data_IF_742413761611
#
_entry.id   IF_742413761611
#
_cell.length_a   1.000
_cell.length_b   1.000
_cell.length_c   1.000
_cell.angle_alpha   90.00
_cell.angle_beta   90.00
_cell.angle_gamma   90.00
#
_symmetry.space_group_name_H-M   'P 1'
#
loop_
_entity.id
_entity.type
_entity.pdbx_description
1 polymer ?
#
# COMPACT_ATOMS: atom_id res chain seq x y z
N UNK A 1 -19.16 12.02 -8.40
CA UNK A 1 -18.15 12.80 -7.27
C UNK A 1 -16.57 11.78 -8.23
N UNK A 2 -16.03 12.70 -7.51
CA UNK A 2 -14.34 12.40 -7.25
C UNK A 2 -14.32 12.27 -6.57
N UNK A 3 -13.40 11.32 -6.01
CA UNK A 3 -13.09 10.41 -4.59
C UNK A 3 -11.30 10.77 -4.44
N UNK A 4 -10.63 10.74 -6.09
CA UNK A 4 -9.11 10.45 -5.56
C UNK A 4 -7.98 11.92 -5.32
N UNK A 5 -9.14 13.12 -4.79
CA UNK A 5 -7.99 14.27 -4.94
C UNK A 5 -8.62 14.70 -3.46
N UNK A 6 -9.15 13.99 -2.67
CA UNK A 6 -9.83 14.27 -1.06
C UNK A 6 -8.88 13.80 0.18
N UNK A 7 -7.93 12.75 -0.48
CA UNK A 7 -6.96 12.12 0.45
C UNK A 7 -7.88 11.03 1.10
N UNK A 8 -7.76 10.26 2.13
CA UNK A 8 -8.50 8.56 2.56
C UNK A 8 -10.14 8.99 2.48
N UNK A 9 -10.10 9.99 3.42
CA UNK A 9 -11.94 10.00 3.67
C UNK A 9 -12.35 9.74 2.86
N UNK A 10 -12.41 10.50 1.64
CA UNK A 10 -13.75 10.46 0.52
C UNK A 10 -13.11 8.84 -0.14
N UNK A 11 -12.30 8.50 -0.33
CA UNK A 11 -12.04 6.86 -0.33
C UNK A 11 -12.89 5.83 0.49
N UNK A 12 -12.87 5.98 1.66
CA UNK A 12 -13.89 5.18 2.61
C UNK A 12 -15.26 5.16 2.64
N UNK A 13 -15.60 6.37 1.68
CA UNK A 13 -16.95 6.53 1.74
C UNK A 13 -17.55 5.49 0.56
N UNK A 14 -16.51 5.54 -0.40
CA UNK A 14 -16.00 4.88 -1.88
C UNK A 14 -17.77 3.86 -1.97
N UNK A 15 -17.61 2.69 -1.41
CA UNK A 15 -18.32 1.95 -1.41
C UNK A 15 -20.15 2.00 -0.78
N UNK A 16 -19.93 2.97 0.14
CA UNK A 16 -21.19 3.69 0.85
C UNK A 16 -22.19 4.42 -0.17
N UNK A 17 -21.14 5.58 -1.15
CA UNK A 17 -21.71 6.35 -1.73
C UNK A 17 -22.11 5.60 -3.25
N UNK A 18 -21.57 4.04 -3.61
CA UNK A 18 -22.35 3.73 -4.64
C UNK A 18 -23.23 3.16 -4.59
N UNK A 19 -23.34 2.54 -3.03
CA UNK A 19 -24.42 1.29 -2.78
C UNK A 19 -25.34 2.83 -2.22
N UNK A 20 -25.56 3.37 -2.35
CA UNK A 20 -26.70 5.14 -2.51
C UNK A 20 -26.95 5.38 -3.57
N UNK A 21 -26.40 4.83 -4.58
CA UNK A 21 -26.60 5.41 -6.45
C UNK A 21 -26.20 6.52 -6.85
N UNK A 22 -24.80 7.01 -6.17
CA UNK A 22 -23.96 8.15 -6.51
C UNK A 22 -22.96 7.74 -7.46
N UNK A 23 -23.20 8.34 -8.81
CA UNK A 23 -21.79 8.22 -9.85
C UNK A 23 -20.73 8.73 -9.31
N UNK A 24 -19.55 7.46 -9.33
CA UNK A 24 -18.27 8.11 -8.47
C UNK A 24 -17.64 7.91 -10.07
N UNK A 25 -16.73 9.34 -10.32
CA UNK A 25 -16.12 9.30 -11.52
C UNK A 25 -14.52 8.97 -11.16
N UNK A 26 -13.67 8.18 -12.29
CA UNK A 26 -12.53 7.51 -11.95
C UNK A 26 -12.56 6.03 -11.72
N UNK A 27 -11.73 5.39 -10.64
CA UNK A 27 -11.94 4.37 -10.60
C UNK A 27 -12.74 3.65 -9.64
N UNK A 28 -13.75 2.53 -10.03
CA UNK A 28 -14.69 1.76 -9.77
C UNK A 28 -14.66 1.72 -8.26
N UNK A 29 -15.56 2.32 -7.57
CA UNK A 29 -16.12 1.85 -5.81
C UNK A 29 -15.54 0.25 -5.37
N UNK A 30 -15.69 -0.73 -6.15
CA UNK A 30 -15.46 -1.96 -6.22
C UNK A 30 -13.91 -2.02 -5.89
N UNK A 31 -13.04 -1.32 -6.97
CA UNK A 31 -11.50 -1.38 -7.33
C UNK A 31 -10.99 -0.81 -6.10
N UNK A 32 -11.73 0.35 -5.60
CA UNK A 32 -11.25 1.10 -4.45
C UNK A 32 -11.40 0.21 -3.11
N UNK A 33 -12.37 -0.37 -3.06
CA UNK A 33 -12.29 -1.28 -1.87
C UNK A 33 -11.54 -2.12 -1.52
N UNK A 34 -11.12 -2.99 -3.23
CA UNK A 34 -10.17 -3.97 -3.35
C UNK A 34 -9.14 -3.41 -2.85
N UNK A 35 -8.63 -1.91 -3.39
CA UNK A 35 -6.77 -1.73 -3.03
C UNK A 35 -6.82 -1.31 -1.69
N UNK A 36 -7.87 -0.77 -0.62
CA UNK A 36 -8.47 -0.57 0.73
C UNK A 36 -8.16 -1.31 1.60
N UNK A 37 -8.47 -2.70 1.25
CA UNK A 37 -8.92 -3.65 2.11
C UNK A 37 -7.62 -4.73 2.32
N UNK A 38 -7.00 -4.42 2.99
CA UNK A 38 -5.56 -5.49 3.02
C UNK A 38 -5.45 -7.25 2.62
N UNK A 39 -6.77 -7.74 2.75
CA UNK A 39 -6.93 -9.33 2.85
C UNK A 39 -6.85 -9.55 1.25
N UNK A 40 -7.67 -8.47 0.84
CA UNK A 40 -8.42 -8.93 -0.62
C UNK A 40 -7.27 -8.07 -1.55
N UNK A 41 -6.73 -6.88 -1.37
CA UNK A 41 -5.25 -6.36 -1.84
C UNK A 41 -4.33 -7.44 -2.44
N UNK A 42 -3.87 -8.31 -0.57
CA UNK A 42 -2.69 -8.61 -0.40
C UNK A 42 -3.56 -10.52 -1.43
N UNK A 43 -4.42 -10.80 -1.36
CA UNK A 43 -4.82 -11.89 -2.45
C UNK A 43 -5.08 -11.67 -4.07
N UNK A 44 -5.30 -10.35 -4.32
CA UNK A 44 -5.24 -10.10 -5.86
C UNK A 44 -3.31 -9.94 -5.96
N UNK A 45 -2.33 -9.59 -5.40
CA UNK A 45 -1.23 -9.41 -5.80
C UNK A 45 -1.02 -11.11 -5.91
N UNK A 46 -1.17 -12.04 -4.84
CA UNK A 46 -0.95 -13.30 -5.12
C UNK A 46 -1.68 -13.71 -6.36
N UNK A 47 -2.52 -13.24 -6.48
CA UNK A 47 -3.36 -13.85 -8.13
C UNK A 47 -2.28 -14.01 -8.86
N UNK A 48 -1.71 -12.34 -9.26
CA UNK A 48 -1.11 -11.64 -10.38
C UNK A 48 0.51 -12.14 -10.09
N UNK A 49 0.92 -13.17 -9.36
CA UNK A 49 2.51 -13.43 -9.20
C UNK A 49 3.07 -12.68 -8.67
N UNK A 50 2.21 -11.17 -8.65
CA UNK A 50 3.11 -10.12 -7.84
C UNK A 50 3.84 -10.13 -5.89
N UNK A 51 4.78 -10.42 -5.63
CA UNK A 51 5.91 -10.08 -4.84
C UNK A 51 5.36 -9.17 -3.68
N UNK A 52 5.20 -9.93 -2.34
CA UNK A 52 4.71 -8.86 -1.09
C UNK A 52 5.20 -9.50 0.13
N UNK A 53 5.88 -8.84 1.02
CA UNK A 53 5.96 -9.37 2.65
C UNK A 53 5.12 -10.62 2.64
N UNK A 54 5.54 -11.58 3.27
CA UNK A 54 4.61 -13.02 3.40
C UNK A 54 3.48 -12.28 4.45
N UNK A 55 2.28 -13.25 4.09
CA UNK A 55 1.25 -12.44 5.29
C UNK A 55 0.23 -13.35 6.06
N UNK A 56 -0.29 -13.39 7.10
CA UNK A 56 -1.52 -14.32 7.32
C UNK A 56 -2.57 -13.47 7.79
N UNK A 57 -4.04 -13.78 7.68
CA UNK A 57 -4.83 -13.50 8.64
C UNK A 57 -5.31 -13.93 9.68
N UNK A 58 -5.18 -13.27 10.42
CA UNK A 58 -5.50 -14.05 12.00
C UNK A 58 -6.81 -14.84 12.07
N UNK A 59 -6.82 -15.98 12.31
CA UNK A 59 -8.27 -16.73 12.56
C UNK A 59 -8.40 -17.45 13.93
N UNK A 60 -6.94 -17.92 14.00
CA UNK A 60 -6.34 -18.76 15.42
C UNK A 60 -5.00 -18.42 15.95
N UNK A 61 -4.47 -18.48 17.49
CA UNK A 61 -3.46 -18.46 17.64
C UNK A 61 -2.45 -19.38 17.13
N UNK A 62 -2.86 -20.88 16.61
CA UNK A 62 -2.11 -21.52 15.97
C UNK A 62 -1.69 -21.34 14.52
N UNK A 63 -2.23 -21.02 13.68
CA UNK A 63 -2.51 -20.60 12.40
C UNK A 63 -1.25 -19.11 12.87
N UNK A 64 -1.58 -18.19 13.43
CA UNK A 64 -0.28 -17.52 13.58
C UNK A 64 1.03 -17.96 14.59
N UNK A 65 1.11 -18.68 15.26
CA UNK A 65 2.48 -19.45 15.95
C UNK A 65 2.73 -20.63 14.94
N UNK A 66 2.24 -20.92 13.08
CA UNK A 66 2.20 -21.29 12.57
C UNK A 66 3.66 -20.41 11.49
N UNK A 67 2.88 -19.53 11.08
CA UNK A 67 3.49 -18.30 10.18
C UNK A 67 4.86 -17.94 10.93
N UNK A 68 4.80 -17.35 12.52
CA UNK A 68 5.74 -17.24 13.12
C UNK A 68 6.95 -18.14 12.95
N UNK A 69 6.65 -19.16 12.76
CA UNK A 69 7.60 -20.48 12.81
C UNK A 69 8.14 -20.33 11.24
N UNK A 70 7.45 -19.90 10.55
CA UNK A 70 7.98 -19.78 8.91
C UNK A 70 8.65 -18.95 8.72
N UNK A 71 8.27 -17.51 9.03
CA UNK A 71 9.16 -16.52 8.92
C UNK A 71 9.71 -15.82 9.53
N UNK A 72 9.97 -16.21 10.78
CA UNK A 72 11.12 -15.64 12.34
C UNK A 72 10.14 -14.20 12.03
N UNK A 73 10.75 -13.66 13.64
CA UNK A 73 10.91 -12.10 13.88
C UNK A 73 11.48 -11.23 13.32
N UNK A 74 11.08 -10.32 13.07
CA UNK A 74 10.05 -9.59 13.78
C UNK A 74 9.37 -9.44 12.37
N UNK A 75 8.00 -9.22 12.96
CA UNK A 75 6.11 -9.23 12.36
C UNK A 75 5.99 -8.15 12.45
N UNK A 76 4.69 -7.54 11.42
CA UNK A 76 3.94 -6.55 11.86
C UNK A 76 2.64 -6.87 12.13
N UNK A 77 1.80 -6.29 13.21
CA UNK A 77 0.69 -6.83 13.26
C UNK A 77 -0.05 -5.28 12.74
N UNK A 78 -1.25 -5.49 12.17
CA UNK A 78 -1.84 -4.82 11.48
C UNK A 78 -3.56 -5.16 11.67
N UNK A 79 -4.50 -3.81 11.83
CA UNK A 79 -6.08 -4.04 11.40
C UNK A 79 -6.07 -4.57 10.11
N UNK A 80 -7.06 -4.69 9.27
CA UNK A 80 -7.13 -4.95 7.97
C UNK A 80 -7.68 -3.58 7.32
N UNK A 81 -8.48 -2.64 7.97
CA UNK A 81 -8.72 -2.10 8.11
C UNK A 81 -8.41 -0.38 9.29
N UNK A 82 -7.57 0.49 9.00
CA UNK A 82 -7.35 1.61 9.77
C UNK A 82 -6.93 2.54 8.93
N UNK A 83 -7.25 3.78 9.59
CA UNK A 83 -7.21 5.22 9.25
C UNK A 83 -5.85 5.64 10.05
N UNK A 84 -4.87 5.50 9.18
CA UNK A 84 -3.47 6.24 9.57
C UNK A 84 -2.45 5.63 10.25
N UNK A 85 -2.56 4.58 9.85
CA UNK A 85 -1.08 3.43 10.95
C UNK A 85 -1.52 3.38 12.54
N UNK A 86 -2.68 3.93 13.20
CA UNK A 86 -3.31 3.52 14.37
C UNK A 86 -2.94 1.81 14.51
N UNK A 87 -3.11 1.25 15.56
CA UNK A 87 -2.55 0.28 15.88
C UNK A 87 -1.99 -1.08 14.85
N UNK A 88 -0.79 -0.53 14.35
CA UNK A 88 0.21 -0.91 13.84
C UNK A 88 1.90 -0.87 14.40
N UNK A 89 2.09 -2.18 14.58
CA UNK A 89 2.82 -2.49 15.82
C UNK A 89 3.91 -3.65 15.43
N UNK A 90 5.34 -3.56 15.18
CA UNK A 90 6.35 -3.98 15.24
C UNK A 90 6.77 -4.89 15.94
N UNK A 91 6.53 -6.55 16.08
CA UNK A 91 6.79 -7.25 17.35
C UNK A 91 7.98 -7.83 16.69
N UNK A 92 8.95 -7.97 17.99
CA UNK A 92 10.16 -8.67 17.80
C UNK A 92 10.38 -9.90 18.88
N UNK A 93 9.43 -10.09 19.60
CA UNK A 93 8.67 -11.65 19.95
C UNK A 93 7.49 -11.86 20.29
N UNK A 94 7.15 -13.39 21.03
CA UNK A 94 5.66 -13.61 21.48
C UNK A 94 5.12 -12.62 22.16
N UNK A 95 5.47 -12.22 23.16
CA UNK A 95 4.71 -11.29 24.16
C UNK A 95 4.38 -10.36 23.63
N UNK A 96 5.30 -9.81 22.57
CA UNK A 96 4.24 -8.04 21.94
C UNK A 96 3.72 -8.37 21.20
N UNK A 97 3.85 -9.79 20.51
CA UNK A 97 2.86 -10.44 19.46
C UNK A 97 1.55 -10.74 20.13
N UNK A 98 1.56 -11.20 21.12
CA UNK A 98 0.39 -11.16 21.89
C UNK A 98 -0.59 -10.04 22.09
N UNK A 99 0.28 -9.32 22.71
CA UNK A 99 -0.23 -7.71 23.41
C UNK A 99 -0.82 -7.00 22.04
N UNK A 100 -0.18 -6.98 21.06
CA UNK A 100 -0.75 -6.04 19.94
C UNK A 100 -2.01 -6.45 19.15
N UNK A 101 -1.61 -8.19 18.95
CA UNK A 101 -3.01 -9.02 18.68
C UNK A 101 -4.00 -8.95 19.20
N UNK A 102 -3.82 -8.56 21.04
CA UNK A 102 -5.30 -8.06 21.92
C UNK A 102 -5.66 -6.63 21.25
N UNK A 103 -4.88 -5.57 21.00
CA UNK A 103 -5.41 -4.17 21.16
C UNK A 103 -5.80 -4.23 19.55
N UNK A 104 -5.23 -4.92 18.31
CA UNK A 104 -5.62 -4.51 17.20
C UNK A 104 -7.20 -5.17 16.62
N UNK A 105 -7.53 -6.48 17.92
CA UNK A 105 -8.96 -7.16 17.89
C UNK A 105 -9.83 -6.16 18.44
N UNK A 106 -9.48 -5.11 19.28
CA UNK A 106 -10.41 -4.46 20.29
C UNK A 106 -10.80 -3.53 19.06
N UNK A 107 -9.48 -2.60 18.45
CA UNK A 107 -9.62 -2.32 17.40
C UNK A 107 -10.64 -1.93 16.18
N UNK A 108 -10.25 -3.32 15.86
CA UNK A 108 -11.22 -3.73 14.12
C UNK A 108 -12.07 -5.07 14.81
N UNK A 109 -13.09 -4.47 15.00
CA UNK A 109 -14.63 -5.64 15.82
C UNK A 109 -14.72 -5.86 14.40
N UNK A 110 -14.88 -5.46 13.48
CA UNK A 110 -15.44 -5.84 12.15
C UNK A 110 -14.63 -6.08 11.32
N UNK A 111 -13.54 -6.19 11.14
CA UNK A 111 -12.26 -6.76 9.76
C UNK A 111 -11.35 -7.73 10.72
N UNK A 112 -10.78 -8.52 10.08
CA UNK A 112 -9.79 -9.54 10.51
C UNK A 112 -8.57 -8.82 10.94
N UNK A 113 -7.20 -8.63 11.59
CA UNK A 113 -6.17 -8.85 11.95
C UNK A 113 -5.02 -9.44 10.91
N UNK A 114 -4.32 -8.90 10.52
CA UNK A 114 -3.28 -9.03 9.74
C UNK A 114 -2.06 -9.27 9.93
N UNK A 115 -1.00 -10.35 9.94
CA UNK A 115 0.16 -10.19 10.59
C UNK A 115 0.78 -10.21 9.49
N UNK A 116 2.31 -9.52 9.13
CA UNK A 116 2.92 -9.59 8.02
C UNK A 116 4.36 -9.72 8.60
N UNK A 117 5.50 -10.16 7.90
CA UNK A 117 6.71 -10.43 7.97
C UNK A 117 7.39 -9.08 7.42
N UNK A 118 7.74 -8.53 8.56
CA UNK A 118 8.45 -6.82 8.68
C UNK A 118 9.56 -7.19 7.78
N UNK A 119 10.21 -6.76 7.01
CA UNK A 119 11.13 -6.58 5.98
C UNK A 119 12.59 -5.46 6.53
N UNK A 120 13.44 -5.93 7.46
CA UNK A 120 14.63 -5.16 7.79
C UNK A 120 15.32 -4.45 7.03
N UNK A 121 15.42 -3.89 7.23
CA UNK A 121 16.70 -2.82 6.54
C UNK A 121 16.61 -2.77 4.75
N UNK A 122 15.29 -2.50 4.63
CA UNK A 122 15.04 -2.27 3.01
C UNK A 122 14.54 -0.81 3.07
N UNK A 123 14.96 -0.73 1.54
CA UNK A 123 14.55 0.76 1.14
C UNK A 123 13.00 0.58 0.90
N UNK A 124 12.24 2.06 0.64
CA UNK A 124 10.68 2.10 0.71
C UNK A 124 10.85 2.99 -0.61
N UNK A 125 10.35 3.20 -1.44
CA UNK A 125 9.99 3.72 -3.17
C UNK A 125 8.35 3.68 -2.98
N UNK A 126 8.16 4.87 -3.45
CA UNK A 126 6.91 5.09 -3.74
C UNK A 126 6.75 5.58 -5.18
N UNK A 127 5.72 4.92 -6.02
CA UNK A 127 5.85 5.86 -7.51
C UNK A 127 4.33 6.44 -7.25
N UNK A 128 4.19 7.47 -7.56
CA UNK A 128 3.05 8.54 -7.75
C UNK A 128 2.96 8.32 -9.04
N UNK A 129 1.68 8.29 -9.76
CA UNK A 129 1.46 7.88 -10.91
C UNK A 129 -0.20 8.72 -11.17
N UNK A 130 -0.55 8.64 -12.80
CA UNK A 130 -1.76 8.92 -12.93
C UNK A 130 -2.25 7.70 -14.34
N UNK A 131 -3.37 6.68 -14.26
CA UNK A 131 -3.89 5.95 -15.18
C UNK A 131 -4.91 6.36 -15.52
N UNK A 132 -5.43 6.05 -17.11
CA UNK A 132 -6.53 6.14 -17.31
C UNK A 132 -6.40 4.38 -18.32
N UNK A 133 -8.19 3.99 -17.49
CA UNK A 133 -8.43 2.50 -17.78
C UNK A 133 -7.37 1.34 -18.19
N UNK A 134 -6.64 1.83 -16.75
CA UNK A 134 -5.34 1.21 -16.30
C UNK A 134 -4.61 0.88 -16.98
N UNK A 135 -4.65 1.55 -17.98
CA UNK A 135 -2.96 2.27 -17.99
C UNK A 135 -2.16 3.45 -18.12
N UNK A 136 -1.03 3.34 -17.48
CA UNK A 136 0.17 4.53 -16.73
C UNK A 136 0.11 5.56 -17.92
N UNK A 137 -0.25 6.71 -17.57
CA UNK A 137 -0.06 7.58 -18.82
C UNK A 137 0.62 8.99 -18.31
N UNK A 138 1.06 9.05 -16.69
CA UNK A 138 2.83 9.02 -16.48
C UNK A 138 2.86 8.61 -14.74
N UNK A 139 4.31 9.04 -14.24
CA UNK A 139 4.66 8.70 -13.05
C UNK A 139 5.90 9.07 -12.94
N UNK A 140 6.17 9.00 -11.61
CA UNK A 140 7.21 9.66 -10.77
C UNK A 140 7.64 8.20 -10.01
N UNK A 141 8.93 8.26 -9.83
CA UNK A 141 9.41 6.93 -8.83
C UNK A 141 10.57 7.94 -7.40
N UNK A 142 10.00 7.80 -6.52
CA UNK A 142 10.90 8.50 -5.32
C UNK A 142 11.35 7.50 -4.49
N UNK A 143 12.41 8.11 -3.29
CA UNK A 143 12.97 7.22 -2.61
C UNK A 143 13.10 7.22 -1.09
N UNK A 144 12.85 6.75 -0.32
CA UNK A 144 13.07 7.50 0.91
C UNK A 144 14.58 7.29 1.34
N UNK A 145 14.64 8.42 2.34
CA UNK A 145 16.42 8.51 2.67
C UNK A 145 16.18 7.64 3.51
N UNK A 146 15.39 7.27 4.50
CA UNK A 146 15.08 6.72 5.68
C UNK A 146 14.98 5.19 5.37
N UNK A 147 15.61 4.31 6.11
CA UNK A 147 15.08 2.49 6.06
C UNK A 147 13.62 2.32 6.17
N UNK A 148 12.74 1.40 5.46
CA UNK A 148 11.45 1.01 5.95
C UNK A 148 11.05 1.36 7.39
N UNK A 149 9.73 1.12 7.64
CA UNK A 149 9.21 2.22 8.77
C UNK A 149 8.95 2.89 9.28
N UNK A 150 9.55 4.04 8.66
CA UNK A 150 9.12 5.45 9.16
C UNK A 150 8.21 6.13 7.67
N UNK A 151 6.89 6.35 9.22
CA UNK A 151 5.72 6.46 7.98
C UNK A 151 6.16 7.80 6.76
N UNK A 152 5.58 7.39 5.67
CA UNK A 152 5.84 8.26 4.96
C UNK A 152 5.47 9.44 4.69
N UNK A 153 4.63 10.08 5.40
CA UNK A 153 4.00 11.47 6.06
C UNK A 153 5.35 11.97 6.71
N UNK A 154 6.12 11.57 7.45
CA UNK A 154 7.63 11.68 8.08
C UNK A 154 8.72 11.39 7.22
N UNK A 155 9.10 10.60 6.41
CA UNK A 155 10.13 10.45 5.70
C UNK A 155 10.50 11.26 4.76
N UNK A 156 11.83 11.42 4.42
CA UNK A 156 12.61 12.73 3.72
C UNK A 156 12.26 11.97 2.32
N UNK A 157 11.51 12.32 1.21
CA UNK A 157 11.59 11.73 -0.03
C UNK A 157 12.49 12.79 -0.93
N UNK A 158 13.16 11.61 -1.66
CA UNK A 158 14.42 11.90 -2.94
C UNK A 158 13.40 11.62 -4.27
N UNK A 159 13.88 12.73 -4.78
CA UNK A 159 13.06 12.67 -6.40
C UNK A 159 14.26 13.66 -7.55
N UNK A 160 14.59 12.65 -8.32
CA UNK A 160 14.63 11.31 -8.52
C UNK A 160 15.63 10.49 -7.86
N UNK A 161 15.10 8.85 -8.02
CA UNK A 161 15.92 8.15 -7.14
C UNK A 161 17.14 8.04 -7.23
N UNK A 162 18.16 8.03 -6.07
CA UNK A 162 19.66 7.76 -6.61
C UNK A 162 20.27 6.28 -5.72
N UNK A 163 19.26 5.71 -5.24
CA UNK A 163 20.12 4.76 -4.59
C UNK A 163 19.70 3.48 -4.76
N UNK A 164 18.98 3.25 -6.42
CA UNK A 164 18.14 1.97 -6.81
C UNK A 164 18.79 1.67 -8.02
N UNK A 165 18.41 0.33 -8.14
CA UNK A 165 19.18 -0.04 -9.84
C UNK A 165 18.23 0.23 -10.80
N UNK A 166 18.60 0.43 -12.08
CA UNK A 166 17.75 0.14 -12.65
C UNK A 166 17.21 -0.65 -12.91
N UNK A 167 17.81 -1.97 -12.86
CA UNK A 167 16.66 -2.97 -12.67
C UNK A 167 15.30 -3.27 -11.81
N UNK A 168 15.90 -2.29 -10.60
CA UNK A 168 14.71 -2.26 -9.64
C UNK A 168 13.45 -1.43 -10.25
N UNK A 169 13.61 -0.17 -11.06
CA UNK A 169 12.91 0.72 -11.47
C UNK A 169 12.19 0.31 -12.31
N UNK A 170 12.24 -0.49 -13.61
CA UNK A 170 12.10 -1.53 -14.66
C UNK A 170 11.06 -2.60 -13.72
N UNK A 171 11.21 -3.22 -12.71
CA UNK A 171 10.45 -4.23 -11.98
C UNK A 171 9.27 -3.18 -11.56
N UNK A 172 9.60 -2.34 -10.98
CA UNK A 172 8.44 -1.03 -10.21
C UNK A 172 7.79 -0.70 -11.26
N UNK A 173 7.58 -0.31 -12.85
CA UNK A 173 6.97 -0.33 -13.91
C UNK A 173 6.13 -1.20 -13.94
N UNK A 174 6.60 -2.38 -14.80
CA UNK A 174 5.66 -3.66 -14.56
C UNK A 174 5.04 -3.86 -13.57
N UNK A 175 5.23 -3.87 -12.46
CA UNK A 175 4.14 -4.62 -11.41
C UNK A 175 3.46 -3.14 -11.25
N UNK A 176 3.93 -1.92 -10.96
CA UNK A 176 2.50 -1.12 -11.39
C UNK A 176 1.48 -1.03 -12.53
N UNK A 177 2.19 -1.20 -13.56
CA UNK A 177 1.14 -1.68 -14.71
C UNK A 177 0.20 -2.90 -14.54
N UNK A 178 0.49 -3.93 -13.62
CA UNK A 178 -0.06 -4.80 -13.46
C UNK A 178 -1.39 -4.71 -12.68
N UNK A 179 -1.27 -4.15 -11.30
CA UNK A 179 -1.49 -3.66 -10.56
C UNK A 179 -2.68 -2.45 -10.88
N UNK A 180 -2.71 -1.75 -11.91
CA UNK A 180 -3.38 -0.14 -12.30
C UNK A 180 -4.93 -1.15 -13.37
N UNK A 181 -3.87 -1.88 -13.93
CA UNK A 181 -4.80 -2.71 -15.12
C UNK A 181 -5.74 -3.74 -13.96
N UNK A 182 -5.33 -4.67 -13.05
CA UNK A 182 -6.19 -5.31 -12.48
C UNK A 182 -7.37 -4.25 -11.58
N UNK A 183 -6.74 -3.07 -11.15
CA UNK A 183 -7.71 -2.34 -10.50
C UNK A 183 -8.37 -1.26 -11.07
N UNK A 184 -8.57 -1.59 -12.93
CA UNK A 184 -8.97 -0.52 -13.79
C UNK A 184 -8.86 0.70 -13.42
N UNK A 185 -8.08 0.93 -12.85
CA UNK A 185 -7.16 2.69 -12.56
C UNK A 185 -7.56 3.54 -13.15
N UNK A 186 -8.78 4.99 -13.18
CA UNK A 186 -8.83 5.78 -13.66
C UNK A 186 -8.41 7.09 -12.42
N UNK A 187 -7.55 7.68 -12.97
CA UNK A 187 -7.05 8.93 -11.94
C UNK A 187 -5.71 8.86 -11.38
N UNK A 188 -5.42 9.67 -10.07
CA UNK A 188 -4.16 9.50 -9.52
C UNK A 188 -3.99 8.24 -8.62
N UNK A 189 -2.90 7.87 -8.13
CA UNK A 189 -2.97 6.68 -7.61
C UNK A 189 -1.27 7.18 -7.00
N UNK A 190 -0.82 5.88 -5.85
CA UNK A 190 0.50 6.04 -5.35
C UNK A 190 0.66 4.51 -5.18
N UNK A 191 1.60 3.82 -5.17
CA UNK A 191 2.12 2.72 -4.80
C UNK A 191 3.22 2.38 -4.14
N UNK A 192 3.22 2.13 -3.47
CA UNK A 192 4.21 1.26 -2.28
C UNK A 192 5.29 0.30 -2.38
N UNK A 193 6.49 0.55 -2.25
CA UNK A 193 7.43 -0.63 -2.39
C UNK A 193 8.34 -0.58 -1.69
N UNK A 194 8.57 -1.88 -0.88
CA UNK A 194 10.28 -2.41 -0.15
C UNK A 194 11.00 -3.11 -1.11
N UNK A 195 12.27 -2.61 -1.10
CA UNK A 195 13.40 -2.87 -2.12
C UNK A 195 14.80 -3.09 -1.30
N UNK A 196 14.75 -4.37 -1.00
CA UNK A 196 16.25 -5.63 -0.38
C UNK A 196 16.73 -5.88 -1.79
N UNK A 197 18.34 -5.42 -2.13
CA UNK A 197 18.67 -5.53 -3.43
C UNK A 197 17.89 -5.24 -4.41
N UNK A 198 17.34 -6.27 -5.54
CA UNK A 198 16.91 -5.73 -6.72
C UNK A 198 15.44 -6.82 -6.77
N UNK A 199 15.45 -6.85 -5.10
CA UNK A 199 14.04 -7.54 -4.99
C UNK A 199 13.33 -6.84 -4.66
N UNK A 200 11.87 -6.37 -5.33
CA UNK A 200 10.90 -5.39 -4.86
C UNK A 200 9.65 -6.39 -3.89
N UNK A 201 9.36 -5.50 -2.87
CA UNK A 201 7.69 -5.98 -2.70
C UNK A 201 6.57 -5.28 -2.35
N UNK A 202 5.34 -5.40 -3.06
CA UNK A 202 4.31 -4.47 -2.93
C UNK A 202 3.97 -4.02 -1.79
N UNK A 203 4.07 -2.94 -0.87
CA UNK A 203 3.02 -2.73 0.35
C UNK A 203 1.75 -2.54 0.02
N UNK A 204 1.15 -1.42 -0.55
CA UNK A 204 0.16 -1.28 -0.74
C UNK A 204 -0.04 0.07 -1.87
N UNK A 205 -1.32 -0.19 -2.33
CA UNK A 205 -1.58 0.94 -3.37
C UNK A 205 -2.69 1.79 -2.87
N UNK A 206 -2.58 3.21 -3.00
CA UNK A 206 -3.42 4.09 -2.74
C UNK A 206 -3.87 4.95 -3.85
N UNK A 207 -5.72 4.62 -3.96
CA UNK A 207 -6.54 5.18 -5.43
C UNK A 207 -6.92 6.62 -5.37
N UNK A 208 -5.39 7.33 -5.00
CA UNK A 208 -6.11 9.20 -5.04
C UNK A 208 -4.49 9.44 -4.53
N UNK A 209 -4.63 10.67 -4.93
CA UNK A 209 -3.00 11.58 -4.94
C UNK A 209 -2.65 11.50 -3.20
N UNK A 210 -1.46 11.46 -3.54
CA UNK A 210 -0.63 10.95 -2.46
C UNK A 210 0.10 12.71 -1.92
N UNK A 211 0.75 12.69 -1.17
CA UNK A 211 1.06 14.23 -0.42
C UNK A 211 2.29 14.32 -1.03
N UNK A 212 3.39 13.52 -1.88
CA UNK A 212 4.45 13.78 -2.09
C UNK A 212 3.76 14.19 -4.14
N UNK A 213 2.71 14.31 -4.69
CA UNK A 213 1.69 14.55 -6.10
C UNK A 213 2.71 16.18 -6.03
N UNK A 214 2.67 17.51 -4.82
CA UNK A 214 2.34 18.37 -5.48
C UNK A 214 4.32 18.43 -5.50
N UNK A 215 4.92 18.08 -5.35
CA UNK A 215 6.25 17.50 -5.29
C UNK A 215 7.00 17.16 -6.50
N UNK A 216 6.68 15.93 -7.04
CA UNK A 216 6.33 15.60 -8.39
C UNK A 216 6.25 16.53 -9.41
N UNK A 217 5.12 16.65 -9.37
CA UNK A 217 4.54 17.77 -10.15
C UNK A 217 5.26 18.85 -10.66
N UNK A 218 5.81 19.78 -9.58
CA UNK A 218 6.59 21.03 -10.01
C UNK A 218 8.00 20.25 -10.32
N UNK A 219 8.60 19.14 -9.79
CA UNK A 219 10.03 18.97 -10.34
C UNK A 219 9.92 18.20 -11.52
N UNK A 220 8.83 17.47 -11.87
CA UNK A 220 9.00 17.29 -13.55
C UNK A 220 8.58 18.40 -14.65
N UNK A 221 7.70 19.57 -14.28
CA UNK A 221 6.68 20.59 -14.52
C UNK A 221 5.63 20.02 -15.50
N UNK A 222 5.42 18.67 -14.44
CA UNK A 222 3.55 18.35 -15.54
C UNK A 222 2.92 18.84 -14.24
N UNK A 223 1.60 18.87 -14.56
CA UNK A 223 0.77 18.91 -13.88
C UNK A 223 0.38 17.38 -13.80
N UNK A 224 0.36 16.24 -12.49
CA UNK A 224 -0.40 15.14 -12.53
C UNK A 224 -1.97 15.45 -12.51
N UNK A 225 -2.56 16.65 -11.86
CA UNK A 225 -3.98 16.28 -11.73
C UNK A 225 -4.13 16.94 -12.65
N UNK A 226 -3.98 17.76 -13.52
CA UNK A 226 -4.57 18.34 -14.97
C UNK A 226 -4.99 17.01 -16.41
N UNK A 227 -4.01 15.43 -16.00
CA UNK A 227 -4.29 14.42 -16.99
C UNK A 227 -5.25 13.61 -16.77
#
# INVERSE_FOLDING_TARGET
>A
VILSVGGQIPNNLATRLDGEGVKILGTPARDIDNAEDRHKFSAMLDSLGIDQPRWRELTDMQSINSFIEEVGFPVLVRPSYVLSGAAMNVCSNNDELERFLRLAADVSKEHPVVVTQFIQDAKEIEMDAVARDGEIIVYAISEHIEFAGVHSGDATIQFPPQKIYVETVRRIKKVSQQIARALHITGPFNIQYLAKNNDIKVIECNLRASRSFPFVSKVLKINFIDL
#
